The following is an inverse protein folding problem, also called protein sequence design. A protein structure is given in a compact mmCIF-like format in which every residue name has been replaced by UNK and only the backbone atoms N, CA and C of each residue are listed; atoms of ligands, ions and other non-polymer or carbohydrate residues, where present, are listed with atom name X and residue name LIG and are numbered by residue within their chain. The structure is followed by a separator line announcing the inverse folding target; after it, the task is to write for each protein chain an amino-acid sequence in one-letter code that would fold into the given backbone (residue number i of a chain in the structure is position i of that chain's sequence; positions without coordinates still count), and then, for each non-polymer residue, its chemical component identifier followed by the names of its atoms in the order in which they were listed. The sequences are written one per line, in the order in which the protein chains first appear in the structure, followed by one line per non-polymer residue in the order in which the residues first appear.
data_IF_750314802728
#
_entry.id   IF_750314802728
#
_cell.length_a   1.000
_cell.length_b   1.000
_cell.length_c   1.000
_cell.angle_alpha   90.00
_cell.angle_beta   90.00
_cell.angle_gamma   90.00
#
_symmetry.space_group_name_H-M   'P 1'
#
loop_
_entity.id
_entity.type
_entity.pdbx_description
1 polymer ?
#
# COMPACT_ATOMS: atom_id res chain seq x y z
N UNK A 1 0.54 13.25 -19.07
CA UNK A 1 0.02 12.21 -19.08
C UNK A 1 0.70 10.80 -18.86
N UNK A 2 2.34 10.63 -19.05
CA UNK A 2 2.91 9.09 -18.02
C UNK A 2 2.79 9.56 -17.08
N UNK A 3 3.28 10.55 -16.58
CA UNK A 3 3.69 10.59 -14.96
C UNK A 3 2.25 10.80 -14.01
N UNK A 4 1.05 10.67 -14.38
CA UNK A 4 0.08 10.61 -13.70
C UNK A 4 -0.24 9.75 -13.61
N UNK A 5 -0.79 9.09 -14.93
CA UNK A 5 -0.67 7.63 -14.70
C UNK A 5 -0.15 6.82 -13.83
N UNK A 6 1.22 6.73 -13.77
CA UNK A 6 2.32 6.17 -13.39
C UNK A 6 2.17 6.54 -11.87
N UNK A 7 1.87 7.49 -11.40
CA UNK A 7 1.84 8.27 -9.84
C UNK A 7 0.44 7.19 -9.11
N UNK A 8 -0.50 7.08 -9.93
CA UNK A 8 -1.79 6.54 -10.07
C UNK A 8 -1.72 4.97 -9.69
N UNK A 9 -0.84 4.50 -10.24
CA UNK A 9 -0.24 2.76 -9.88
C UNK A 9 0.46 2.90 -8.27
N UNK A 10 1.03 3.82 -7.95
CA UNK A 10 1.49 4.15 -6.44
C UNK A 10 0.62 4.22 -5.62
N UNK A 11 -0.24 4.82 -5.86
CA UNK A 11 -1.33 5.17 -4.71
C UNK A 11 -2.36 3.93 -4.75
N UNK A 12 -2.69 3.07 -5.80
CA UNK A 12 -3.68 1.67 -5.62
C UNK A 12 -2.54 0.54 -4.46
N UNK A 13 -1.30 1.08 -4.21
CA UNK A 13 -0.02 0.02 -3.35
C UNK A 13 -0.36 0.73 -2.19
N UNK A 14 -0.37 1.74 -2.23
CA UNK A 14 -0.78 2.92 -0.58
C UNK A 14 -1.56 2.10 0.74
N UNK A 15 -2.72 2.58 -0.75
CA UNK A 15 -4.12 1.93 -0.77
C UNK A 15 -4.11 0.79 0.03
N UNK A 16 -3.92 -0.55 -0.70
CA UNK A 16 -3.41 -1.97 -0.12
C UNK A 16 -2.67 -2.34 0.79
N UNK A 17 -1.77 -1.54 1.33
CA UNK A 17 -0.73 -1.29 2.37
C UNK A 17 -1.50 -0.53 3.21
N UNK A 18 -2.48 0.20 3.34
CA UNK A 18 -3.00 0.97 4.42
C UNK A 18 -4.08 -0.29 4.64
N UNK A 19 -4.98 -0.74 3.74
CA UNK A 19 -5.92 -1.82 3.81
C UNK A 19 -5.06 -2.99 4.84
N UNK A 20 -4.28 -3.39 4.42
CA UNK A 20 -3.09 -4.76 4.65
C UNK A 20 -2.77 -4.61 6.47
N UNK A 21 -2.76 -3.12 6.79
CA UNK A 21 -2.05 -3.18 7.90
C UNK A 21 -3.08 -2.72 8.71
N UNK A 22 -4.34 -2.71 8.20
CA UNK A 22 -5.82 -2.62 9.00
C UNK A 22 -5.10 -0.76 9.53
N UNK A 23 -5.02 0.29 8.75
CA UNK A 23 -4.77 1.47 9.51
C UNK A 23 -5.99 1.64 9.72
N UNK A 24 -6.16 2.56 11.00
CA UNK A 24 -7.62 3.40 11.00
C UNK A 24 -7.41 5.07 10.10
N UNK A 25 -8.39 5.30 9.83
CA UNK A 25 -8.43 6.54 8.28
C UNK A 25 -8.22 7.42 8.88
N UNK A 26 -8.48 7.92 10.46
CA UNK A 26 -7.59 8.85 11.23
C UNK A 26 -6.10 8.98 10.93
N UNK A 27 -5.53 8.12 11.24
CA UNK A 27 -3.93 7.89 10.79
C UNK A 27 -3.30 7.83 9.51
N UNK A 28 -4.07 7.63 8.51
CA UNK A 28 -3.50 7.60 7.10
C UNK A 28 -3.14 9.24 6.83
N UNK A 29 -3.62 10.29 6.93
CA UNK A 29 -3.14 11.62 6.57
C UNK A 29 -2.25 11.89 6.75
N UNK A 30 -1.25 11.30 8.32
CA UNK A 30 -0.36 11.50 9.04
C UNK A 30 0.35 10.72 7.87
N UNK A 31 0.70 9.30 7.46
CA UNK A 31 1.57 8.56 7.04
C UNK A 31 1.26 9.15 5.59
N UNK A 32 0.37 10.10 5.31
CA UNK A 32 0.42 10.24 3.72
C UNK A 32 1.59 11.05 3.56
N UNK A 33 1.14 12.08 4.35
CA UNK A 33 1.71 13.36 4.90
C UNK A 33 3.69 12.98 4.86
N UNK A 34 3.89 12.29 5.84
CA UNK A 34 5.17 11.77 5.94
C UNK A 34 5.81 10.98 4.92
N UNK A 35 4.86 10.37 4.26
CA UNK A 35 5.53 9.38 3.09
C UNK A 35 5.76 10.19 1.78
N UNK A 36 4.56 11.06 1.54
CA UNK A 36 5.01 12.27 0.35
C UNK A 36 6.26 13.01 0.55
N UNK A 37 6.51 12.94 1.80
CA UNK A 37 7.63 14.17 1.92
C UNK A 37 9.30 13.54 1.67
N UNK A 38 9.07 11.70 1.93
CA UNK A 38 10.25 10.89 2.11
C UNK A 38 10.07 10.88 0.62
N UNK A 39 8.69 10.37 -0.37
CA UNK A 39 8.90 10.21 -1.77
C UNK A 39 9.38 11.33 -1.87
N UNK A 40 9.13 12.28 -2.54
CA UNK A 40 9.75 13.95 -2.70
C UNK A 40 11.17 13.67 -2.46
N UNK A 41 11.57 13.87 -0.94
CA UNK A 41 13.02 13.34 -0.85
C UNK A 41 13.68 12.08 -1.57
N UNK A 42 13.29 10.96 -1.74
CA UNK A 42 14.12 9.95 -2.22
C UNK A 42 14.25 10.13 -3.74
N UNK A 43 13.22 10.63 -4.25
CA UNK A 43 13.06 11.09 -6.01
C UNK A 43 13.84 12.05 -6.13
N UNK A 44 14.50 13.42 -5.47
CA UNK A 44 15.71 13.97 -5.77
C UNK A 44 16.87 13.34 -5.70
N UNK A 45 17.06 12.56 -4.38
CA UNK A 45 18.32 11.70 -4.36
C UNK A 45 19.09 10.83 -5.59
N UNK A 46 17.88 10.10 -6.27
CA UNK A 46 17.71 9.27 -7.17
C UNK A 46 17.62 9.95 -8.85
N UNK A 47 17.44 11.25 -8.79
CA UNK A 47 17.14 11.78 -10.06
C UNK A 47 18.66 12.80 -10.20
N UNK A 48 19.28 12.99 -9.32
CA UNK A 48 20.29 13.53 -9.16
C UNK A 48 21.40 12.63 -9.11
N UNK A 49 21.20 11.21 -8.47
CA UNK A 49 22.76 10.47 -8.37
C UNK A 49 22.56 9.56 -9.62
N UNK A 50 21.03 9.59 -10.53
CA UNK A 50 20.98 8.58 -11.74
C UNK A 50 21.09 7.57 -11.81
N UNK A 51 21.28 6.61 -12.97
CA UNK A 51 20.89 5.17 -12.94
C UNK A 51 21.40 4.47 -12.17
N UNK A 52 22.77 4.81 -11.53
CA UNK A 52 23.95 4.20 -11.19
C UNK A 52 23.27 3.70 -9.51
N UNK A 53 22.69 4.21 -8.79
CA UNK A 53 21.94 3.74 -7.54
C UNK A 53 20.59 2.96 -8.00
N UNK A 54 19.89 2.77 -8.77
CA UNK A 54 18.79 1.87 -9.65
C UNK A 54 19.13 0.14 -9.66
N UNK A 55 20.54 0.29 -10.38
CA UNK A 55 20.91 -0.75 -10.91
C UNK A 55 21.40 -1.61 -8.98
N UNK A 56 21.34 -1.24 -7.77
CA UNK A 56 21.74 -1.30 -6.75
C UNK A 56 20.43 -2.34 -6.08
N UNK A 57 19.17 -1.35 -6.32
CA UNK A 57 18.39 -1.31 -5.83
C UNK A 57 17.21 -2.45 -6.53
N UNK A 58 17.40 -3.15 -7.75
CA UNK A 58 16.48 -3.49 -8.59
C UNK A 58 16.33 -5.37 -7.86
N UNK A 59 17.51 -5.66 -7.29
CA UNK A 59 16.61 -6.88 -6.28
C UNK A 59 15.72 -6.50 -5.28
N UNK A 60 15.35 -5.50 -4.95
CA UNK A 60 14.37 -5.37 -3.63
C UNK A 60 13.27 -5.56 -4.43
N UNK A 61 13.49 -5.33 -6.04
CA UNK A 61 11.84 -5.76 -6.52
C UNK A 61 11.21 -6.90 -6.03
N UNK A 62 12.49 -7.83 -6.52
CA UNK A 62 11.99 -9.13 -6.36
C UNK A 62 11.54 -10.05 -4.71
N UNK A 63 12.19 -9.24 -4.29
CA UNK A 63 12.01 -9.78 -2.63
C UNK A 63 10.51 -9.07 -2.62
N UNK A 64 10.24 -8.02 -2.47
CA UNK A 64 9.03 -7.19 -2.44
C UNK A 64 8.18 -7.68 -3.04
N UNK A 65 7.61 -8.33 -4.41
CA UNK A 65 7.10 -8.97 -5.08
C UNK A 65 6.54 -10.59 -4.32
N UNK A 66 7.84 -10.75 -4.00
CA UNK A 66 7.49 -12.53 -3.04
C UNK A 66 6.77 -12.02 -1.59
N UNK A 67 7.47 -11.01 -1.09
CA UNK A 67 6.34 -10.70 0.60
C UNK A 67 4.86 -10.20 -0.02
N UNK A 68 5.18 -9.55 -0.98
CA UNK A 68 3.06 -9.27 -1.08
C UNK A 68 2.52 -10.82 -1.88
N UNK A 69 3.14 -11.49 -2.84
CA UNK A 69 2.54 -12.90 -3.17
C UNK A 69 2.05 -13.94 -2.02
N UNK A 70 2.99 -13.67 -1.06
CA UNK A 70 3.16 -14.63 0.21
C UNK A 70 1.92 -13.95 1.26
N UNK A 71 1.58 -12.46 1.52
CA UNK A 71 0.98 -11.86 1.82
C UNK A 71 -0.46 -11.87 1.39
N UNK A 72 -0.76 -12.16 -0.03
CA UNK A 72 -2.26 -12.05 -0.53
C UNK A 72 -2.55 -13.97 -0.05
N UNK A 73 -1.73 -14.63 -0.57
CA UNK A 73 -1.85 -16.23 -0.06
C UNK A 73 -2.73 -15.75 1.18
N UNK A 74 -1.73 -15.81 2.74
CA UNK A 74 -2.26 -16.41 3.50
C UNK A 74 -3.58 -14.80 4.05
N UNK A 75 -3.42 -13.99 3.09
CA UNK A 75 -5.05 -13.36 3.42
C UNK A 75 -6.19 -13.70 2.92
N UNK A 76 -5.91 -15.14 1.88
CA UNK A 76 -7.16 -15.66 1.01
C UNK A 76 -7.15 -16.81 1.99
N UNK A 77 -6.07 -17.08 2.90
CA UNK A 77 -6.47 -18.78 3.25
C UNK A 77 -6.79 -18.28 4.82
N UNK A 78 -6.83 -16.93 5.47
CA UNK A 78 -7.40 -16.71 6.80
C UNK A 78 -8.38 -16.44 6.75
N UNK A 79 -9.41 -17.03 7.74
CA UNK A 79 -10.75 -17.09 8.13
C UNK A 79 -11.42 -15.57 8.37
N UNK A 80 -12.11 -15.37 8.18
CA UNK A 80 -13.28 -13.69 8.16
C UNK A 80 -13.70 -13.54 9.83
N UNK A 81 -13.11 -12.72 10.59
CA UNK A 81 -12.78 -12.27 11.70
C UNK A 81 -11.87 -12.30 12.27
N UNK A 82 -10.61 -12.64 12.20
CA UNK A 82 -9.15 -13.41 12.81
C UNK A 82 -8.00 -12.35 12.03
N UNK A 83 -8.48 -11.29 11.48
CA UNK A 83 -7.31 -9.98 10.96
C UNK A 83 -6.21 -9.73 11.56
N UNK A 84 -5.27 -10.52 12.47
CA UNK A 84 -4.74 -9.89 13.24
C UNK A 84 -3.49 -9.48 12.67
N UNK A 85 -3.59 -7.70 12.74
CA UNK A 85 -2.30 -7.11 12.13
C UNK A 85 -0.96 -7.60 12.56
N UNK A 86 -0.82 -8.19 14.11
CA UNK A 86 0.51 -8.88 14.86
C UNK A 86 1.10 -10.13 14.05
N UNK A 87 0.43 -11.11 13.07
CA UNK A 87 0.55 -12.22 12.38
C UNK A 87 1.22 -12.09 11.10
N UNK A 88 1.09 -10.39 10.44
CA UNK A 88 1.68 -10.31 9.23
C UNK A 88 2.98 -10.30 8.67
N UNK A 89 3.36 -10.84 8.14
CA UNK A 89 4.67 -11.42 7.59
C UNK A 89 5.77 -10.55 6.86
N UNK A 90 5.10 -9.43 6.54
CA UNK A 90 5.86 -8.06 6.44
C UNK A 90 6.20 -7.37 7.87
N UNK A 91 5.36 -7.04 9.11
CA UNK A 91 5.56 -7.35 10.30
C UNK A 91 6.71 -8.24 11.01
N UNK A 92 6.09 -9.01 10.87
CA UNK A 92 7.17 -10.40 11.61
C UNK A 92 8.84 -10.20 10.42
N UNK A 93 9.03 -9.84 9.53
CA UNK A 93 10.45 -9.39 8.14
C UNK A 93 10.64 -8.13 9.68
N UNK A 94 9.99 -6.81 9.80
CA UNK A 94 10.30 -5.77 10.21
C UNK A 94 10.64 -6.26 11.68
N UNK A 95 10.05 -6.59 12.32
CA UNK A 95 10.40 -7.04 14.06
C UNK A 95 11.27 -7.67 14.12
N UNK A 96 11.81 -8.16 13.30
CA UNK A 96 13.34 -8.56 13.29
C UNK A 96 14.39 -7.61 13.21
N UNK A 97 14.49 -6.29 12.72
CA UNK A 97 14.88 -5.63 12.67
C UNK A 97 14.83 -4.51 13.50
N UNK A 98 13.71 -3.84 13.84
CA UNK A 98 13.53 -3.07 14.90
C UNK A 98 11.88 -3.78 15.48
N UNK A 99 12.08 -3.38 17.30
CA UNK A 99 10.91 -4.07 17.91
C UNK A 99 9.77 -3.51 17.73
N UNK A 100 8.57 -4.24 17.72
CA UNK A 100 7.44 -3.66 16.93
C UNK A 100 6.41 -3.84 18.40
N UNK A 101 5.14 -3.13 18.85
CA UNK A 101 4.52 -2.76 19.84
C UNK A 101 3.28 -2.67 19.08
N UNK A 102 2.67 -3.70 18.74
CA UNK A 102 1.56 -4.26 17.96
C UNK A 102 0.07 -3.66 18.67
N UNK A 103 0.19 -3.11 20.28
CA UNK A 103 -0.86 -2.88 20.49
C UNK A 103 -1.34 -1.31 20.71
N UNK A 104 0.65 -0.92 20.63
CA UNK A 104 0.58 0.89 20.10
C UNK A 104 -0.82 1.23 18.78
N UNK A 105 -1.25 1.77 19.27
CA UNK A 105 -2.10 2.99 18.25
C UNK A 105 -2.71 3.86 18.56
N UNK A 106 -1.65 4.52 19.51
CA UNK A 106 -2.35 6.16 20.13
C UNK A 106 -1.86 7.36 18.91
N UNK A 107 -1.74 6.74 17.60
CA UNK A 107 -0.87 7.59 16.36
C UNK A 107 0.33 8.00 16.38
N UNK A 108 1.27 7.71 17.60
CA UNK A 108 2.72 7.99 17.49
C UNK A 108 3.34 6.83 16.75
N UNK A 109 4.70 7.43 16.13
CA UNK A 109 5.23 6.29 15.35
C UNK A 109 6.52 5.38 15.84
N UNK A 110 6.72 5.92 16.98
CA UNK A 110 7.38 5.28 18.35
C UNK A 110 7.02 5.30 19.64
N UNK A 111 6.83 4.09 20.08
CA UNK A 111 6.03 4.10 21.62
C UNK A 111 7.46 3.58 22.84
N UNK A 112 7.65 4.36 23.61
CA UNK A 112 8.63 3.83 24.57
C UNK A 112 8.16 3.09 25.56
N UNK A 113 8.31 2.10 25.95
CA UNK A 113 7.73 0.94 27.33
C UNK A 113 8.77 0.58 28.62
N UNK A 114 9.95 -0.01 27.59
CA UNK A 114 11.16 -0.08 27.80
C UNK A 114 12.56 0.39 27.85
N UNK A 115 11.98 -0.23 26.04
CA UNK A 115 12.86 0.15 25.00
C UNK A 115 12.39 0.96 23.98
N UNK A 116 12.68 1.64 23.34
CA UNK A 116 12.00 2.06 21.93
C UNK A 116 11.45 1.01 21.10
N UNK A 117 9.97 1.32 20.99
CA UNK A 117 9.10 0.14 19.97
C UNK A 117 9.02 1.18 19.12
N UNK A 118 8.84 0.61 17.77
CA UNK A 118 8.13 1.04 16.63
C UNK A 118 6.68 0.62 16.30
N UNK A 119 6.11 1.41 15.89
CA UNK A 119 4.09 1.27 16.10
C UNK A 119 3.65 0.43 14.90
N UNK A 120 2.56 0.02 14.64
CA UNK A 120 2.34 -0.71 12.86
C UNK A 120 1.97 0.60 12.32
N UNK A 121 2.21 2.09 12.63
CA UNK A 121 2.33 3.18 11.84
C UNK A 121 3.59 3.01 11.20
N UNK A 122 4.55 2.95 12.19
CA UNK A 122 6.01 3.60 11.53
C UNK A 122 6.31 2.18 10.26
N UNK A 123 5.66 0.99 11.04
CA UNK A 123 6.41 -0.18 9.96
C UNK A 123 5.15 -0.09 8.51
N UNK A 124 3.96 0.82 8.58
CA UNK A 124 3.58 1.04 7.24
C UNK A 124 4.16 2.30 6.66
N UNK A 125 4.81 3.19 7.18
CA UNK A 125 5.55 4.79 6.63
C UNK A 125 6.47 3.80 5.70
N UNK A 126 7.41 2.72 6.61
CA UNK A 126 8.53 2.54 5.86
C UNK A 126 8.28 1.62 4.87
N UNK A 127 7.10 0.95 4.67
CA UNK A 127 6.45 0.01 3.58
C UNK A 127 6.20 0.78 2.69
N UNK A 128 5.38 1.82 2.89
CA UNK A 128 4.63 2.97 2.03
C UNK A 128 6.15 3.20 1.56
N UNK A 129 7.13 4.20 1.97
CA UNK A 129 8.49 4.65 1.50
C UNK A 129 9.54 3.79 0.67
N UNK A 130 9.39 2.02 0.89
CA UNK A 130 10.14 1.09 0.20
C UNK A 130 9.38 1.21 -0.77
N UNK A 131 8.26 1.17 -1.12
CA UNK A 131 7.26 0.95 -2.33
C UNK A 131 7.69 2.33 -3.52
N UNK A 132 6.79 3.35 -2.50
CA UNK A 132 7.80 4.28 -3.73
C UNK A 132 9.24 4.23 -4.64
N UNK A 133 9.90 3.95 -3.65
CA UNK A 133 11.55 3.31 -4.05
C UNK A 133 11.22 2.62 -4.93
N UNK A 134 10.95 1.37 -4.77
CA UNK A 134 10.83 0.07 -5.84
C UNK A 134 9.61 0.85 -7.53
N UNK A 135 9.25 1.47 -7.14
CA UNK A 135 8.17 2.36 -8.69
C UNK A 135 9.22 3.40 -8.84
N UNK A 136 10.05 4.18 -8.55
CA UNK A 136 10.92 5.22 -8.73
C UNK A 136 11.96 4.77 -9.71
N UNK A 137 12.40 3.36 -9.14
CA UNK A 137 12.98 2.14 -10.14
C UNK A 137 12.84 2.45 -11.37
N UNK A 138 11.50 1.84 -11.87
CA UNK A 138 11.09 1.55 -13.16
C UNK A 138 11.24 3.13 -13.70
N UNK A 139 10.57 4.13 -13.07
CA UNK A 139 9.71 5.02 -13.58
C UNK A 139 10.69 6.57 -14.18
N UNK A 140 11.69 6.20 -12.71
CA UNK A 140 12.59 7.59 -13.42
C UNK A 140 13.16 7.13 -14.62
N UNK A 141 14.43 6.16 -14.61
CA UNK A 141 14.97 5.97 -16.17
C UNK A 141 13.89 5.89 -17.34
N UNK A 142 12.53 5.62 -17.31
CA UNK A 142 11.61 6.29 -17.96
C UNK A 142 11.35 7.74 -18.72
N UNK A 143 11.07 8.63 -17.32
CA UNK A 143 10.97 9.69 -17.58
C UNK A 143 12.38 10.30 -18.23
N UNK A 144 13.47 10.03 -17.42
CA UNK A 144 15.00 10.52 -18.14
C UNK A 144 15.07 10.57 -19.29
N UNK A 145 15.16 8.89 -20.04
CA UNK A 145 14.69 9.19 -21.50
C UNK A 145 13.89 9.66 -22.30
N UNK A 146 12.37 10.48 -21.66
CA UNK A 146 11.65 11.45 -22.30
C UNK A 146 12.35 12.91 -22.11
N UNK A 147 13.07 13.52 -21.03
CA UNK A 147 13.16 14.88 -20.95
C UNK A 147 14.78 14.47 -20.41
N UNK A 148 16.13 15.69 -20.54
CA UNK A 148 17.15 15.17 -19.91
C UNK A 148 17.06 16.87 -19.16
N UNK A 149 16.17 17.17 -19.29
CA UNK A 149 15.83 18.74 -18.12
C UNK A 149 15.73 17.93 -16.81
N UNK A 150 16.24 17.40 -15.46
CA UNK A 150 16.03 17.08 -14.42
C UNK A 150 15.85 18.08 -13.81
N UNK A 151 15.17 19.16 -13.63
CA UNK A 151 14.41 20.06 -13.11
C UNK A 151 12.98 20.02 -13.42
N UNK A 152 12.40 19.67 -14.83
CA UNK A 152 11.18 19.76 -15.33
C UNK A 152 10.82 18.10 -15.06
N UNK A 153 11.83 17.27 -14.65
CA UNK A 153 11.45 15.65 -14.49
C UNK A 153 11.06 15.67 -12.48
N UNK A 154 12.01 15.90 -12.11
CA UNK A 154 11.83 16.64 -10.68
C UNK A 154 10.63 17.02 -9.94
N UNK A 155 10.07 18.62 -10.56
CA UNK A 155 8.94 19.11 -10.26
C UNK A 155 8.03 18.60 -11.00
N UNK A 156 7.28 18.11 -12.09
CA UNK A 156 6.94 17.40 -12.44
C UNK A 156 6.44 16.34 -11.23
N UNK A 157 6.77 15.11 -11.36
CA UNK A 157 7.16 14.17 -10.53
C UNK A 157 6.44 15.10 -8.94
N UNK A 158 6.97 15.98 -8.06
CA UNK A 158 6.93 16.41 -7.19
C UNK A 158 5.10 17.13 -7.05
N UNK A 159 4.64 17.53 -8.35
CA UNK A 159 3.46 17.90 -8.43
C UNK A 159 2.69 16.49 -8.21
N UNK A 160 2.90 15.66 -8.90
CA UNK A 160 1.58 14.55 -9.33
C UNK A 160 1.41 13.74 -8.03
N UNK A 161 2.96 13.42 -7.34
CA UNK A 161 2.74 13.01 -5.77
C UNK A 161 2.46 14.07 -4.50
N UNK A 162 2.41 15.06 -4.68
CA UNK A 162 1.80 15.85 -3.91
C UNK A 162 -0.10 15.85 -4.31
N UNK A 163 -0.18 16.21 -5.45
CA UNK A 163 -1.83 15.77 -6.21
C UNK A 163 -2.35 15.08 -5.56
N UNK A 164 -1.73 13.49 -5.50
CA UNK A 164 -2.44 12.40 -5.09
C UNK A 164 -3.16 12.43 -3.50
N UNK A 165 -2.76 13.37 -3.08
CA UNK A 165 -3.45 13.36 -1.37
C UNK A 165 -5.13 13.56 -2.00
N UNK A 166 -5.66 13.98 -2.51
CA UNK A 166 -6.87 14.61 -2.62
C UNK A 166 -7.69 13.85 -3.43
N UNK A 167 -6.99 12.65 -4.54
CA UNK A 167 -7.64 11.55 -5.07
C UNK A 167 -7.57 10.27 -4.24
N UNK A 168 -6.77 10.04 -3.41
CA UNK A 168 -6.23 9.17 -2.49
C UNK A 168 -7.64 9.27 -1.56
N UNK A 169 -8.05 10.43 -0.81
CA UNK A 169 -9.18 10.65 -0.08
C UNK A 169 -10.53 10.07 -0.52
N UNK A 170 -11.30 10.46 -1.98
CA UNK A 170 -11.44 10.12 -3.15
C UNK A 170 -11.73 8.28 -3.27
N UNK A 171 -10.60 7.78 -3.43
CA UNK A 171 -10.49 6.53 -3.69
C UNK A 171 -10.95 5.68 -2.08
N UNK A 172 -10.19 6.13 -0.75
CA UNK A 172 -10.50 5.86 0.28
C UNK A 172 -11.73 5.62 0.77
N UNK A 173 -12.49 7.27 0.30
CA UNK A 173 -14.10 6.90 0.89
C UNK A 173 -14.72 6.04 -0.18
N UNK A 174 -14.11 5.70 -1.29
CA UNK A 174 -14.78 4.24 -2.01
C UNK A 174 -14.74 2.80 -1.36
N UNK A 175 -13.88 3.02 -0.66
CA UNK A 175 -13.26 1.66 0.34
C UNK A 175 -13.86 1.09 0.77
N UNK A 176 -14.40 2.52 1.89
CA UNK A 176 -15.37 1.73 3.05
C UNK A 176 -16.48 0.96 2.51
N UNK A 177 -17.24 1.27 1.26
CA UNK A 177 -18.43 0.17 0.55
C UNK A 177 -18.33 -0.96 0.37
N UNK A 178 -16.92 -1.40 0.67
CA UNK A 178 -16.36 -3.03 0.38
C UNK A 178 -16.31 -3.55 1.60
N UNK A 179 -17.37 -4.55 1.17
CA UNK A 179 -17.97 -5.39 2.28
C UNK A 179 -16.92 -6.67 1.88
N UNK A 180 -16.46 -7.00 0.61
CA UNK A 180 -15.20 -8.39 0.31
C UNK A 180 -13.73 -7.49 0.30
N UNK A 181 -13.73 -6.76 0.98
CA UNK A 181 -11.95 -6.06 1.39
C UNK A 181 -11.12 -6.96 1.20
N UNK A 182 -11.06 -8.21 1.86
CA UNK A 182 -9.96 -8.99 2.35
C UNK A 182 -10.00 -9.54 0.87
N UNK A 183 -10.76 -10.38 0.30
CA UNK A 183 -11.13 -10.70 -0.82
C UNK A 183 -10.19 -9.95 -1.96
N UNK A 184 -10.71 -8.52 -2.69
CA UNK A 184 -10.06 -8.03 -3.41
C UNK A 184 -8.68 -7.68 -3.18
N UNK A 185 -8.33 -6.97 -2.17
CA UNK A 185 -7.58 -6.70 -1.81
C UNK A 185 -6.00 -7.72 -1.73
N UNK A 186 -6.87 -9.33 -1.46
CA UNK A 186 -5.48 -9.96 -1.51
C UNK A 186 -5.24 -10.43 -3.30
N UNK A 187 -6.65 -10.61 -3.75
CA UNK A 187 -6.26 -10.72 -5.45
C UNK A 187 -4.99 -9.39 -5.84
N UNK A 188 -5.33 -8.33 -5.65
CA UNK A 188 -4.48 -7.08 -6.03
C UNK A 188 -3.44 -7.51 -5.95
N UNK A 189 -3.20 -7.62 -4.48
CA UNK A 189 -1.66 -8.08 -4.18
C UNK A 189 -1.01 -8.66 -4.25
N UNK A 190 -1.66 -9.94 -4.93
CA UNK A 190 -1.14 -11.41 -5.53
C UNK A 190 -0.40 -10.59 -7.18
N UNK A 191 -1.59 -9.91 -8.00
CA UNK A 191 -1.44 -8.90 -9.09
C UNK A 191 0.00 -8.67 -9.33
N UNK A 192 0.04 -7.76 -8.32
CA UNK A 192 0.97 -6.43 -8.16
C UNK A 192 2.11 -7.26 -8.32
N UNK A 193 2.33 -8.37 -6.68
CA UNK A 193 3.38 -9.14 -6.63
C UNK A 193 3.77 -10.06 -7.71
N UNK A 194 3.08 -10.74 -8.37
CA UNK A 194 3.11 -11.37 -10.10
C UNK A 194 4.24 -10.00 -10.52
N UNK A 195 3.38 -9.11 -10.81
CA UNK A 195 3.91 -8.28 -12.05
C UNK A 195 5.16 -7.28 -11.25
N UNK A 196 5.62 -7.59 -9.99
CA UNK A 196 7.05 -7.47 -9.71
C UNK A 196 7.83 -8.21 -9.95
N UNK A 197 7.26 -9.88 -9.55
CA UNK A 197 8.56 -10.54 -9.73
C UNK A 197 9.19 -11.05 -11.62
N UNK A 198 7.83 -10.56 -12.62
CA UNK A 198 7.99 -10.81 -13.48
C UNK A 198 8.51 -9.65 -14.44
N UNK A 199 8.89 -8.20 -13.54
CA UNK A 199 9.17 -7.11 -14.18
C UNK A 199 10.69 -6.92 -15.17
N UNK A 200 11.72 -7.80 -14.80
CA UNK A 200 12.64 -7.97 -15.22
C UNK A 200 12.31 -8.65 -16.53
N UNK A 201 11.30 -9.56 -16.93
CA UNK A 201 11.18 -10.29 -18.26
C UNK A 201 10.37 -9.55 -19.24
N UNK A 202 8.95 -9.28 -18.47
CA UNK A 202 7.68 -8.37 -18.99
C UNK A 202 7.62 -6.91 -18.44
N UNK A 203 7.80 -5.95 -19.42
CA UNK A 203 7.54 -5.14 -18.61
C UNK A 203 5.66 -4.78 -18.58
N UNK A 204 4.99 -4.70 -17.97
CA UNK A 204 3.48 -4.56 -18.03
C UNK A 204 2.87 -3.16 -17.96
N UNK A 205 2.37 -2.50 -19.57
CA UNK A 205 2.24 -1.03 -19.26
C UNK A 205 1.85 -0.57 -18.28
N UNK A 206 1.94 0.29 -17.56
CA UNK A 206 1.02 1.07 -16.27
C UNK A 206 -0.92 0.92 -16.40
N UNK A 207 -1.05 1.47 -17.76
CA UNK A 207 -2.05 1.50 -18.13
C UNK A 207 -2.75 0.37 -17.85
N UNK A 208 -2.08 -0.55 -18.25
CA UNK A 208 -3.07 -2.21 -18.64
C UNK A 208 -3.16 -2.59 -16.86
N UNK A 209 -2.09 -2.12 -15.91
CA UNK A 209 -1.95 -2.29 -14.69
C UNK A 209 -2.94 -1.80 -13.64
N UNK A 210 -3.11 -0.63 -14.22
CA UNK A 210 -4.15 0.57 -13.40
C UNK A 210 -6.07 -0.36 -13.95
N UNK A 211 -5.96 -0.84 -15.09
CA UNK A 211 -7.39 -1.19 -15.97
C UNK A 211 -7.53 -2.58 -15.02
N UNK A 212 -6.53 -3.48 -14.48
CA UNK A 212 -6.88 -4.77 -13.94
C UNK A 212 -7.12 -4.57 -12.68
N UNK A 213 -6.59 -3.41 -12.18
CA UNK A 213 -6.70 -3.14 -10.73
C UNK A 213 -8.29 -2.30 -10.64
N UNK A 214 -8.12 -1.50 -11.38
CA UNK A 214 -9.54 -0.87 -11.21
C UNK A 214 -10.56 -1.94 -11.42
N UNK A 215 -10.46 -2.75 -12.20
CA UNK A 215 -11.49 -4.33 -13.02
C UNK A 215 -11.84 -4.91 -11.86
N UNK A 216 -10.93 -5.37 -10.56
CA UNK A 216 -10.89 -6.07 -10.01
C UNK A 216 -11.17 -5.12 -9.00
N UNK A 217 -11.14 -4.12 -8.12
CA UNK A 217 -12.17 -3.71 -7.32
C UNK A 217 -13.44 -2.81 -7.95
N UNK A 218 -13.89 -3.07 -9.39
CA UNK A 218 -15.19 -2.52 -9.75
C UNK A 218 -15.64 -4.19 -9.54
N UNK A 219 -15.43 -5.61 -9.95
CA UNK A 219 -16.18 -6.32 -9.80
C UNK A 219 -16.00 -6.73 -8.10
N UNK A 220 -15.16 -6.47 -7.30
CA UNK A 220 -15.73 -6.95 -6.35
C UNK A 220 -16.36 -5.51 -5.12
N UNK A 221 -16.71 -4.72 -6.15
CA UNK A 221 -17.55 -3.66 -5.70
C UNK A 221 -19.11 -4.03 -5.96
N UNK A 222 -19.26 -4.83 -7.15
CA UNK A 222 -20.48 -5.61 -7.87
C UNK A 222 -20.86 -6.55 -7.16
N UNK A 223 -19.70 -7.66 -6.91
CA UNK A 223 -20.09 -8.52 -6.02
C UNK A 223 -20.67 -8.26 -5.17
N UNK A 224 -20.19 -6.97 -3.99
CA UNK A 224 -20.56 -6.38 -2.78
C UNK A 224 -21.93 -5.71 -2.75
N UNK A 225 -21.91 -5.01 -3.74
CA UNK A 225 -23.45 -4.91 -3.40
C UNK A 225 -24.61 -5.69 -4.32
N UNK A 226 -24.18 -6.53 -5.01
CA UNK A 226 -25.33 -7.61 -5.86
C UNK A 226 -25.98 -8.47 -4.57
N UNK A 227 -24.33 -8.73 -3.67
CA UNK A 227 -24.74 -10.01 -2.68
C UNK A 227 -25.13 -9.10 -1.11
N UNK A 228 -26.27 -8.81 -1.56
CA UNK A 228 -27.37 -8.55 0.01
C UNK A 228 -27.35 -9.69 1.07
N UNK A 229 -26.39 -9.80 1.61
CA UNK A 229 -26.76 -10.98 2.74
C UNK A 229 -27.41 -10.06 4.06
N UNK A 230 -28.54 -10.35 4.33
CA UNK A 230 -29.54 -10.29 5.55
C UNK A 230 -28.37 -9.99 7.09
N UNK A 231 -27.90 -9.16 7.29
CA UNK A 231 -27.69 -9.54 8.82
C UNK A 231 -28.00 -10.74 10.03
N UNK A 232 -27.29 -11.63 10.31
CA UNK A 232 -27.79 -12.29 11.69
C UNK A 232 -27.72 -11.12 12.81
N UNK A 233 -28.76 -10.46 13.18
CA UNK A 233 -29.01 -10.00 14.15
C UNK A 233 -28.66 -10.71 15.67
N UNK A 234 -27.88 -10.27 16.10
CA UNK A 234 -27.16 -10.65 17.54
C UNK A 234 -28.12 -10.42 18.15
N UNK A 235 -29.03 -11.92 18.72
CA UNK A 235 -30.15 -11.95 19.59
C UNK A 235 -29.26 -11.33 20.72
N UNK A 236 -29.34 -10.59 21.42
CA UNK A 236 -28.86 -9.82 22.48
C UNK A 236 -30.49 -10.99 23.72
N UNK A 237 -29.95 -11.48 24.64
CA UNK A 237 -31.17 -11.87 25.35
C UNK A 237 -31.08 -10.71 26.19
N UNK A 238 -32.75 -10.93 26.24
CA UNK A 238 -33.65 -9.85 26.73
C UNK A 238 -33.39 -9.52 28.64
N UNK A 239 -32.87 -8.73 29.23
CA UNK A 239 -32.89 -8.86 30.77
C UNK A 239 -33.93 -9.08 31.37
N UNK A 240 -35.03 -9.26 30.98
CA UNK A 240 -36.08 -9.11 31.32
C UNK A 240 -36.98 -10.23 31.70
N UNK A 241 -36.62 -11.41 31.53
CA UNK A 241 -37.39 -12.94 31.81
C UNK A 241 -36.70 -13.14 32.52
N UNK A 242 -36.64 -13.37 34.08
CA UNK A 242 -37.05 -14.10 34.76
C UNK A 242 -37.42 -13.39 36.45
N UNK A 243 -39.10 -13.46 36.09
CA UNK A 243 -40.08 -13.64 37.35
C UNK A 243 -40.83 -14.90 37.38
#
# INVERSE_FOLDING_TARGET
VIEYSLSMDNMFVFIMIFAYFGIPKKYQPKILTWGILGAVFMRLVLIFTGVKLIHTFEWLIYVFGGVLILTAIKMMVQKEGDMDPGANPVLKLLAKIIPIDKQASDGDFFVKRHIWHATPLFATLVVVETSDLIFAVDSIPAVLAVSTDKFIVYTSNVFAVVGLRSLYFLLASVMDLFRYLKAGVSLILFYVGIKMLISGYFKIPALLSLGVVLGILAVSILLSVAIKHPHPHEDLPDPHKSK
#
